data_IF_160110762219
#
_entry.id   IF_160110762219
#
_cell.length_a   1.000
_cell.length_b   1.000
_cell.length_c   1.000
_cell.angle_alpha   90.00
_cell.angle_beta   90.00
_cell.angle_gamma   90.00
#
_symmetry.space_group_name_H-M   'P 1'
#
loop_
_entity.id
_entity.type
_entity.pdbx_description
1 polymer ?
#
# COMPACT_ATOMS: atom_id res chain seq x y z
N UNK A 1 -11.34 -15.78 -8.01
CA UNK A 1 -11.50 -15.45 -6.35
C UNK A 1 -9.88 -14.59 -5.60
N UNK A 2 -8.75 -14.71 -6.35
CA UNK A 2 -7.69 -14.12 -5.96
C UNK A 2 -7.56 -13.11 -6.57
N UNK A 3 -7.95 -12.09 -7.83
CA UNK A 3 -8.29 -10.96 -8.46
C UNK A 3 -9.24 -10.10 -7.49
N UNK A 4 -10.20 -10.92 -6.96
CA UNK A 4 -11.18 -10.00 -6.18
C UNK A 4 -10.34 -9.60 -4.79
N UNK A 5 -9.56 -10.25 -4.22
CA UNK A 5 -8.76 -9.95 -3.34
C UNK A 5 -7.80 -8.88 -3.09
N UNK A 6 -7.70 -8.49 -4.94
CA UNK A 6 -6.79 -7.94 -5.15
C UNK A 6 -6.76 -6.47 -5.03
N UNK A 7 -8.29 -6.82 -6.39
CA UNK A 7 -9.02 -5.62 -6.84
C UNK A 7 -9.41 -4.95 -5.50
N UNK A 8 -9.78 -5.50 -3.96
CA UNK A 8 -10.68 -5.32 -2.90
C UNK A 8 -9.67 -4.30 -2.02
N UNK A 9 -8.52 -4.66 -2.22
CA UNK A 9 -7.43 -4.16 -1.34
C UNK A 9 -6.97 -3.26 -1.87
N UNK A 10 -6.81 -2.77 -3.02
CA UNK A 10 -6.52 -1.60 -4.45
C UNK A 10 -8.27 -0.91 -4.18
N UNK A 11 -8.50 -0.74 -4.26
CA UNK A 11 -9.87 0.05 -3.78
C UNK A 11 -10.01 0.26 -2.61
N UNK A 12 -9.85 -0.44 -1.38
CA UNK A 12 -9.97 -0.19 0.21
C UNK A 12 -8.95 0.79 0.11
N UNK A 13 -7.19 0.83 -0.01
CA UNK A 13 -6.35 1.90 0.14
C UNK A 13 -6.17 3.08 -0.65
N UNK A 14 -7.05 2.87 -2.42
CA UNK A 14 -7.76 3.82 -2.97
C UNK A 14 -8.06 5.11 -2.18
N UNK A 15 -9.61 4.21 -1.54
CA UNK A 15 -10.27 5.43 -0.93
C UNK A 15 -10.21 5.98 0.28
N UNK A 16 -9.06 5.12 1.18
CA UNK A 16 -8.45 5.84 2.53
C UNK A 16 -7.31 6.46 2.14
N UNK A 17 -6.75 6.66 1.16
CA UNK A 17 -5.21 7.12 1.19
C UNK A 17 -5.91 8.63 0.12
N UNK A 18 -6.99 8.70 -0.79
CA UNK A 18 -7.69 9.55 -1.04
C UNK A 18 -8.82 10.67 -0.18
N UNK A 19 -9.23 9.88 0.63
CA UNK A 19 -9.90 10.56 2.11
C UNK A 19 -8.76 11.17 3.35
N UNK A 20 -7.74 11.03 2.78
CA UNK A 20 -6.71 11.25 3.98
C UNK A 20 -5.75 12.33 3.39
N UNK A 21 -5.81 12.57 2.01
CA UNK A 21 -5.34 13.76 1.07
C UNK A 21 -6.08 14.54 1.34
N UNK A 22 -7.47 14.24 1.02
CA UNK A 22 -8.45 15.53 0.90
C UNK A 22 -8.50 16.49 2.52
N UNK A 23 -8.93 15.21 3.18
CA UNK A 23 -8.27 15.58 5.19
C UNK A 23 -7.40 16.53 4.89
N UNK A 24 -6.06 16.39 4.72
CA UNK A 24 -4.85 16.99 4.80
C UNK A 24 -5.03 18.00 4.46
N UNK A 25 -5.39 17.68 2.60
CA UNK A 25 -5.49 19.27 2.08
C UNK A 25 -6.68 20.02 2.81
N UNK A 26 -7.75 20.25 3.46
CA UNK A 26 -8.58 21.00 4.19
C UNK A 26 -8.11 20.99 5.53
N UNK A 27 -7.98 20.39 5.88
CA UNK A 27 -7.60 20.51 7.44
C UNK A 27 -5.77 21.04 8.26
N UNK A 28 -5.12 20.41 7.10
CA UNK A 28 -3.67 19.95 7.78
C UNK A 28 -3.43 19.46 8.23
N UNK A 29 -4.62 18.48 8.39
CA UNK A 29 -4.42 16.91 9.33
C UNK A 29 -5.34 16.18 9.14
N UNK A 30 -4.83 14.64 9.30
CA UNK A 30 -5.87 13.75 9.28
C UNK A 30 -5.66 12.88 10.50
N UNK A 31 -7.19 12.76 10.59
CA UNK A 31 -7.83 11.77 12.10
C UNK A 31 -6.79 10.21 12.45
N UNK A 32 -6.46 10.50 14.10
CA UNK A 32 -6.12 9.09 14.00
C UNK A 32 -7.03 7.95 13.87
N UNK A 33 -8.45 8.12 13.75
CA UNK A 33 -9.24 7.44 14.13
C UNK A 33 -9.18 6.91 12.05
N UNK A 34 -8.77 7.45 10.92
CA UNK A 34 -8.48 6.71 9.63
C UNK A 34 -7.55 5.58 9.59
N UNK A 35 -6.58 6.28 10.62
CA UNK A 35 -5.35 5.10 10.58
C UNK A 35 -5.98 3.77 11.57
N UNK A 36 -6.32 3.62 12.51
CA UNK A 36 -7.15 2.82 13.35
C UNK A 36 -8.36 1.63 12.31
N UNK A 37 -8.89 2.35 11.48
CA UNK A 37 -10.04 1.50 10.61
C UNK A 37 -9.19 0.99 9.45
N UNK A 38 -8.31 1.96 9.03
CA UNK A 38 -7.37 1.16 7.39
C UNK A 38 -7.11 0.38 7.83
N UNK A 39 -6.04 0.10 9.14
CA UNK A 39 -4.63 -0.99 9.83
C UNK A 39 -5.19 -2.20 9.65
N UNK A 40 -6.25 -2.29 10.50
CA UNK A 40 -6.84 -3.96 10.36
C UNK A 40 -7.75 -4.40 9.47
N UNK A 41 -8.19 -3.44 8.56
CA UNK A 41 -9.03 -3.96 7.25
C UNK A 41 -8.09 -4.50 6.37
N UNK A 42 -7.12 -3.34 5.80
CA UNK A 42 -5.72 -3.65 4.84
C UNK A 42 -5.16 -5.13 5.68
N UNK A 43 -4.67 -5.38 6.96
CA UNK A 43 -4.44 -6.57 7.09
C UNK A 43 -5.07 -7.50 7.31
N UNK A 44 -6.44 -8.30 7.66
CA UNK A 44 -7.67 -8.85 7.20
C UNK A 44 -7.47 -9.65 6.09
N UNK A 45 -7.87 -8.18 4.78
CA UNK A 45 -7.84 -8.79 3.59
C UNK A 45 -6.36 -9.25 2.92
N UNK A 46 -5.72 -8.42 3.47
CA UNK A 46 -4.02 -8.66 3.01
C UNK A 46 -3.74 -10.80 3.52
N UNK A 47 -3.56 -10.27 4.76
CA UNK A 47 -3.65 -11.75 5.10
C UNK A 47 -4.34 -12.75 5.01
N UNK A 48 -5.81 -12.70 5.14
CA UNK A 48 -6.66 -13.30 4.28
C UNK A 48 -6.52 -13.91 2.83
N UNK A 49 -5.54 -12.94 2.53
CA UNK A 49 -5.84 -13.47 0.72
C UNK A 49 -4.66 -14.58 0.66
N UNK A 50 -3.20 -14.32 1.14
CA UNK A 50 -1.93 -14.77 1.77
C UNK A 50 -2.44 -16.29 2.31
N UNK A 51 -3.19 -16.33 3.46
CA UNK A 51 -3.65 -17.31 4.23
C UNK A 51 -3.92 -18.00 3.37
N UNK A 52 -5.15 -18.21 2.59
CA UNK A 52 -6.03 -18.86 1.41
C UNK A 52 -5.27 -19.21 0.05
N UNK A 53 -4.33 -18.34 -0.66
CA UNK A 53 -4.34 -18.49 -1.77
C UNK A 53 -2.16 -18.62 -2.06
N UNK A 54 -1.56 -18.36 -1.00
CA UNK A 54 -0.21 -17.96 -1.42
C UNK A 54 0.82 -17.88 0.40
N UNK A 55 0.23 -19.29 0.81
CA UNK A 55 0.76 -19.25 2.71
C UNK A 55 2.45 -19.11 2.41
N UNK A 56 3.05 -19.45 1.41
CA UNK A 56 4.51 -19.17 1.41
C UNK A 56 4.91 -17.68 1.19
N UNK A 57 3.99 -16.99 1.18
CA UNK A 57 4.36 -15.60 0.93
C UNK A 57 3.98 -14.90 2.08
N UNK A 58 3.75 -15.59 3.61
CA UNK A 58 3.46 -15.14 4.69
C UNK A 58 4.87 -14.41 5.14
N UNK A 59 5.88 -15.29 5.36
CA UNK A 59 7.12 -14.55 5.78
C UNK A 59 7.39 -13.49 5.30
N UNK A 60 7.25 -13.35 4.01
CA UNK A 60 7.67 -12.54 3.70
C UNK A 60 6.68 -10.91 3.22
N UNK A 61 5.79 -11.17 3.69
CA UNK A 61 4.53 -10.41 4.07
C UNK A 61 5.03 -9.87 5.09
N UNK A 62 5.27 -9.99 6.67
CA UNK A 62 5.87 -9.62 7.39
C UNK A 62 7.14 -9.17 7.54
N UNK A 63 8.12 -9.20 6.84
CA UNK A 63 9.16 -8.90 6.44
C UNK A 63 9.41 -7.38 6.00
N UNK A 64 8.29 -7.27 4.67
CA UNK A 64 7.81 -6.24 3.77
C UNK A 64 6.85 -5.11 4.89
N UNK A 65 5.95 -5.25 5.53
CA UNK A 65 5.64 -4.98 6.25
C UNK A 65 6.08 -4.44 8.02
N UNK A 66 7.26 -5.26 8.30
CA UNK A 66 8.34 -4.92 9.25
C UNK A 66 9.40 -3.45 8.89
N UNK A 67 10.21 -4.34 7.68
CA UNK A 67 10.84 -2.78 7.01
C UNK A 67 10.24 -1.37 6.67
N UNK A 68 9.09 -1.70 6.50
CA UNK A 68 8.50 -0.24 5.89
C UNK A 68 7.96 0.56 7.14
N UNK A 69 7.49 0.00 7.94
CA UNK A 69 7.19 0.48 9.37
C UNK A 69 8.58 1.18 9.96
N UNK A 70 9.51 -0.14 10.15
CA UNK A 70 10.74 0.58 10.66
C UNK A 70 10.95 2.16 10.12
N UNK A 71 11.16 1.50 8.50
CA UNK A 71 11.66 3.12 7.79
C UNK A 71 10.69 4.24 7.65
N UNK A 72 9.75 4.24 8.11
CA UNK A 72 8.57 4.80 8.32
C UNK A 72 9.03 5.59 9.59
N UNK A 73 9.29 4.85 10.59
CA UNK A 73 9.45 5.52 12.10
C UNK A 73 10.71 6.43 11.52
N UNK A 74 11.90 5.44 11.58
CA UNK A 74 13.03 6.06 10.89
C UNK A 74 13.19 7.89 10.11
N UNK A 75 11.89 7.87 9.18
CA UNK A 75 11.81 8.62 8.82
C UNK A 75 10.77 9.81 9.47
N UNK A 76 9.93 9.26 10.08
CA UNK A 76 9.33 10.35 11.37
C UNK A 76 10.15 10.95 12.24
N UNK A 77 11.03 10.20 13.23
CA UNK A 77 12.23 10.72 14.04
C UNK A 77 13.38 11.39 13.40
N UNK A 78 13.61 11.09 12.43
CA UNK A 78 14.85 12.35 11.46
C UNK A 78 14.08 13.59 11.10
N UNK A 79 12.68 13.47 11.23
CA UNK A 79 12.13 15.00 10.85
C UNK A 79 11.91 14.90 9.06
N UNK A 80 12.05 13.60 8.64
CA UNK A 80 11.54 13.82 7.05
C UNK A 80 10.50 13.87 6.88
N UNK A 81 9.27 12.77 7.93
CA UNK A 81 7.78 13.15 7.42
C UNK A 81 7.02 13.57 8.53
N UNK A 82 6.01 13.93 8.02
CA UNK A 82 4.57 14.06 9.15
C UNK A 82 4.30 13.17 9.85
N UNK A 83 3.29 12.92 10.73
CA UNK A 83 2.87 11.93 11.65
C UNK A 83 1.94 10.92 10.74
N UNK A 84 1.47 11.75 9.43
CA UNK A 84 0.14 11.64 8.46
C UNK A 84 1.02 10.40 7.46
N UNK A 85 1.79 10.83 7.05
CA UNK A 85 3.28 10.36 6.29
C UNK A 85 3.24 8.84 6.66
N UNK A 86 4.08 8.98 7.83
CA UNK A 86 4.48 7.92 8.14
C UNK A 86 3.31 6.54 8.54
N UNK A 87 1.86 7.00 8.84
CA UNK A 87 0.74 6.08 9.19
C UNK A 87 0.45 5.44 7.84
N UNK A 88 0.43 6.60 6.60
CA UNK A 88 0.06 6.12 5.73
C UNK A 88 1.04 5.07 5.02
N UNK A 89 2.41 5.33 4.69
CA UNK A 89 2.95 4.43 4.52
C UNK A 89 3.23 2.92 5.33
N UNK A 90 2.74 3.01 6.08
CA UNK A 90 2.96 1.43 7.49
C UNK A 90 1.58 0.74 6.75
N UNK A 91 0.64 1.72 6.83
CA UNK A 91 -0.81 1.32 6.16
C UNK A 91 -1.03 0.77 4.50
N UNK A 92 0.22 1.38 3.81
CA UNK A 92 0.11 1.27 2.46
C UNK A 92 1.09 -0.54 2.54
N UNK A 93 2.10 -0.65 3.69
CA UNK A 93 2.64 -2.16 3.86
C UNK A 93 2.04 -2.92 3.75
N UNK A 94 0.91 -2.94 4.71
CA UNK A 94 -0.17 -3.85 5.58
C UNK A 94 -0.99 -4.06 3.70
N UNK A 95 -2.03 -2.83 2.98
CA UNK A 95 -2.49 -3.34 2.24
C UNK A 95 -2.02 -4.01 0.65
N UNK A 96 -0.75 -3.31 0.25
CA UNK A 96 -0.05 -3.63 -1.23
C UNK A 96 1.15 -4.12 -0.71
N UNK A 97 1.43 -4.96 -0.14
CA UNK A 97 3.30 -4.79 0.43
C UNK A 97 4.10 -5.41 -1.11
N UNK A 98 3.09 -6.38 -1.87
CA UNK A 98 3.78 -6.56 -3.29
C UNK A 98 2.95 -5.34 -4.32
N UNK A 99 3.67 -5.53 -5.29
CA UNK A 99 2.92 -4.49 -6.53
C UNK A 99 2.07 -5.55 -7.30
N UNK A 100 0.30 -4.77 -7.02
CA UNK A 100 -0.52 -5.80 -7.58
C UNK A 100 -0.07 -5.81 -9.46
N UNK A 101 0.48 -6.50 -9.88
CA UNK A 101 1.04 -6.93 -11.33
C UNK A 101 -0.44 -7.55 -12.40
N UNK A 102 -1.37 -7.98 -11.42
CA UNK A 102 -2.51 -8.72 -12.01
C UNK A 102 -3.61 -7.75 -12.66
N UNK A 103 -3.59 -6.93 -12.03
CA UNK A 103 -4.47 -5.88 -11.99
C UNK A 103 -4.42 -4.99 -13.11
N UNK A 104 -3.20 -4.64 -13.24
CA UNK A 104 -2.41 -3.20 -13.85
C UNK A 104 -1.67 -4.45 -15.50
N UNK A 105 -1.59 -5.78 -15.74
CA UNK A 105 -1.48 -5.88 -17.06
C UNK A 105 -2.73 -6.03 -17.99
N UNK A 106 -3.64 -6.03 -17.78
CA UNK A 106 -4.61 -5.45 -18.75
C UNK A 106 -4.47 -4.11 -19.11
N UNK A 107 -4.00 -3.32 -18.49
CA UNK A 107 -4.26 -1.84 -18.62
C UNK A 107 -2.57 -1.46 -19.37
N UNK A 108 -1.95 -2.04 -19.16
CA UNK A 108 -0.47 -2.03 -19.56
C UNK A 108 0.36 -2.80 -20.76
N UNK A 109 -1.01 -2.96 -21.51
CA UNK A 109 -1.12 -3.75 -22.77
C UNK A 109 0.47 -3.23 -23.25
N UNK A 110 1.39 -4.02 -23.89
CA UNK A 110 3.02 -3.58 -24.51
C UNK A 110 3.33 -2.70 -24.89
N UNK A 111 4.39 -2.68 -23.32
CA UNK A 111 5.46 -1.54 -23.00
C UNK A 111 5.37 -0.49 -23.80
N UNK A 112 4.86 0.39 -24.32
CA UNK A 112 4.90 1.33 -25.58
C UNK A 112 6.59 2.07 -25.20
N UNK A 113 7.10 1.78 -26.67
CA UNK A 113 8.37 2.08 -26.45
C UNK A 113 8.95 3.75 -26.02
N UNK A 114 8.17 4.51 -25.35
CA UNK A 114 8.10 5.93 -25.33
C UNK A 114 8.33 5.69 -23.57
N UNK A 115 7.79 4.75 -22.67
CA UNK A 115 7.37 4.24 -21.87
C UNK A 115 8.87 3.57 -20.96
N UNK A 116 9.40 2.73 -22.04
CA UNK A 116 11.25 2.03 -21.55
C UNK A 116 11.86 3.01 -21.56
N UNK A 117 12.04 4.53 -22.91
CA UNK A 117 12.92 4.94 -22.78
C UNK A 117 12.87 6.24 -21.71
N UNK A 118 11.62 6.82 -20.82
CA UNK A 118 11.35 7.66 -19.84
C UNK A 118 11.74 7.21 -18.51
N UNK A 119 11.07 5.70 -18.29
CA UNK A 119 10.96 5.01 -16.99
C UNK A 119 12.14 3.91 -16.97
N UNK A 120 13.09 3.43 -16.50
CA UNK A 120 13.84 2.32 -16.51
C UNK A 120 13.77 2.17 -15.08
N UNK A 121 12.50 1.72 -14.56
CA UNK A 121 12.45 1.14 -13.31
C UNK A 121 12.42 -0.26 -13.76
N UNK A 122 13.35 -1.06 -14.37
CA UNK A 122 13.60 -2.74 -14.42
C UNK A 122 13.02 -3.47 -13.44
N UNK A 123 11.71 -3.73 -13.47
CA UNK A 123 11.51 -5.47 -12.86
C UNK A 123 12.13 -6.55 -12.56
#
# INVERSE_FOLDING_TARGET
>A
MYQVFVAARVTVCMAFLFYASWSDYKKREVSNSVWILFAPLAFALTFSEFFLFDFEALPFYGLCFALTSIFATILFYAGGFGGADAKALMCLALALPFYPSELLKPLMGETSPIMEMFFPVTV
#
